data_IF_881766329638
#
_entry.id   IF_881766329638
#
_cell.length_a   1.000
_cell.length_b   1.000
_cell.length_c   1.000
_cell.angle_alpha   90.00
_cell.angle_beta   90.00
_cell.angle_gamma   90.00
#
_symmetry.space_group_name_H-M   'P 1'
#
loop_
_entity.id
_entity.type
_entity.pdbx_description
1 polymer ?
#
# COMPACT_ATOMS: atom_id res chain seq x y z
N UNK A 1 21.41 8.76 15.15
CA UNK A 1 20.40 8.24 13.81
C UNK A 1 20.65 9.86 13.11
N UNK A 2 20.88 9.29 11.65
CA UNK A 2 20.78 10.57 10.68
C UNK A 2 19.45 10.77 10.64
N UNK A 3 18.67 11.96 10.37
CA UNK A 3 17.53 12.36 10.49
C UNK A 3 17.21 11.87 8.69
N UNK A 4 17.86 11.69 7.63
CA UNK A 4 17.85 10.86 6.87
C UNK A 4 17.25 9.85 6.55
N UNK A 5 17.65 9.11 7.74
CA UNK A 5 17.37 7.41 8.12
C UNK A 5 15.97 7.46 8.70
N UNK A 6 15.23 8.63 9.13
CA UNK A 6 13.75 8.66 9.52
C UNK A 6 12.78 8.40 8.57
N UNK A 7 11.91 7.67 8.83
CA UNK A 7 10.35 8.52 7.69
C UNK A 7 9.37 7.94 8.96
N UNK A 8 8.57 9.02 8.73
CA UNK A 8 6.87 9.08 9.32
C UNK A 8 6.29 8.85 8.05
N UNK A 9 5.61 7.74 8.17
CA UNK A 9 4.47 6.93 7.09
C UNK A 9 3.15 6.47 8.26
N UNK A 10 2.32 7.02 7.39
CA UNK A 10 0.62 6.55 7.13
C UNK A 10 0.32 5.56 6.60
N UNK A 11 -0.65 4.84 7.05
CA UNK A 11 -1.56 4.48 6.39
C UNK A 11 -2.59 4.43 6.09
N UNK A 12 -3.70 4.60 5.38
CA UNK A 12 -5.22 5.58 4.92
C UNK A 12 -6.01 4.80 3.71
N UNK A 13 -7.34 4.09 4.26
CA UNK A 13 -7.65 3.16 3.14
C UNK A 13 -8.91 3.61 3.36
N UNK A 14 -9.96 3.23 2.70
CA UNK A 14 -11.14 2.71 2.74
C UNK A 14 -11.26 1.58 3.73
N UNK A 15 -12.77 1.30 4.56
CA UNK A 15 -13.26 0.22 4.80
C UNK A 15 -12.85 -1.05 4.23
N UNK A 16 -12.64 -2.00 4.73
CA UNK A 16 -12.27 -3.37 4.40
C UNK A 16 -11.26 -3.31 3.10
N UNK A 17 -10.34 -2.54 3.24
CA UNK A 17 -9.15 -2.04 2.53
C UNK A 17 -7.91 -2.91 2.62
N UNK A 18 -7.90 -3.55 3.73
CA UNK A 18 -6.75 -4.64 3.98
C UNK A 18 -5.22 -3.19 4.52
N UNK A 19 -5.86 -2.14 5.03
CA UNK A 19 -5.22 -1.38 6.25
C UNK A 19 -3.98 -1.84 6.94
N UNK A 20 -4.90 -2.90 7.86
CA UNK A 20 -4.48 -3.35 9.30
C UNK A 20 -3.60 -4.01 9.01
N UNK A 21 -4.23 -5.52 7.88
CA UNK A 21 -3.58 -6.50 7.49
C UNK A 21 -2.15 -5.93 7.10
N UNK A 22 -2.27 -4.89 6.24
CA UNK A 22 -0.79 -4.37 5.71
C UNK A 22 -0.05 -4.15 6.78
N UNK A 23 -0.61 -3.25 7.82
CA UNK A 23 0.20 -2.90 8.92
C UNK A 23 0.87 -4.06 9.72
N UNK A 24 0.58 -5.02 9.87
CA UNK A 24 0.49 -6.58 10.55
C UNK A 24 1.94 -6.93 9.37
N UNK A 25 2.02 -6.85 8.16
CA UNK A 25 2.44 -7.80 7.22
C UNK A 25 4.15 -6.77 7.46
N UNK A 26 3.78 -5.38 7.44
CA UNK A 26 5.10 -4.73 7.92
C UNK A 26 5.91 -5.10 9.26
N UNK A 27 4.93 -5.07 10.31
CA UNK A 27 5.31 -5.63 11.59
C UNK A 27 6.19 -7.10 11.31
N UNK A 28 5.67 -8.14 10.73
CA UNK A 28 6.58 -9.29 10.66
C UNK A 28 7.66 -9.05 10.15
N UNK A 29 7.24 -8.76 8.52
CA UNK A 29 8.78 -8.37 7.87
C UNK A 29 9.89 -8.13 8.53
N UNK A 30 9.68 -6.58 9.36
CA UNK A 30 10.62 -6.29 10.38
C UNK A 30 10.85 -7.00 11.20
N UNK A 31 10.29 -8.13 11.30
CA UNK A 31 10.91 -8.87 12.56
C UNK A 31 10.34 -8.36 13.95
N UNK A 32 9.30 -7.55 14.00
CA UNK A 32 8.48 -7.14 15.26
C UNK A 32 7.65 -7.63 15.60
N UNK A 33 7.35 -8.70 15.20
CA UNK A 33 6.27 -9.57 15.43
C UNK A 33 6.66 -10.90 14.34
N UNK A 34 6.73 -11.99 15.34
CA UNK A 34 6.52 -13.77 15.03
C UNK A 34 5.52 -14.34 14.66
N UNK A 35 4.19 -13.81 14.54
CA UNK A 35 3.13 -14.63 14.23
C UNK A 35 2.17 -13.62 13.69
N UNK A 36 1.77 -13.70 12.24
CA UNK A 36 0.79 -12.86 11.92
C UNK A 36 -1.06 -13.36 12.21
N UNK A 37 -1.29 -12.64 12.70
CA UNK A 37 -3.10 -13.17 12.89
C UNK A 37 -3.75 -11.84 12.22
N UNK A 38 -4.62 -12.81 11.81
CA UNK A 38 -5.27 -11.96 11.07
C UNK A 38 -6.88 -10.99 11.73
N UNK A 39 -7.08 -10.10 11.35
CA UNK A 39 -8.23 -9.02 12.10
C UNK A 39 -9.48 -9.95 12.63
N UNK A 40 -10.02 -11.17 11.36
CA UNK A 40 -11.08 -11.71 11.60
C UNK A 40 -10.94 -12.91 11.71
N UNK A 41 -9.71 -13.50 11.77
CA UNK A 41 -9.26 -14.75 12.59
C UNK A 41 -10.10 -15.26 14.03
N UNK A 42 -9.77 -16.89 14.16
CA UNK A 42 -9.48 -17.24 15.46
C UNK A 42 -8.47 -16.96 16.18
N UNK A 43 -8.55 -16.18 17.10
CA UNK A 43 -7.02 -15.37 17.88
C UNK A 43 -7.29 -14.28 18.82
N UNK A 44 -6.04 -13.92 19.05
CA UNK A 44 -6.37 -12.68 19.62
C UNK A 44 -6.33 -10.93 19.46
N UNK A 45 -6.98 -11.53 17.87
CA UNK A 45 -6.72 -10.41 16.72
C UNK A 45 -5.27 -9.37 16.35
N UNK A 46 -5.24 -8.92 15.55
CA UNK A 46 -4.24 -8.04 15.02
C UNK A 46 -3.83 -7.08 15.98
N UNK A 47 -2.32 -7.19 16.38
CA UNK A 47 -1.60 -6.41 17.01
C UNK A 47 -2.06 -5.05 17.03
N UNK A 48 -2.43 -4.05 16.02
CA UNK A 48 -2.51 -2.73 16.15
C UNK A 48 -3.75 -2.80 16.50
N UNK A 49 -4.82 -3.66 16.42
CA UNK A 49 -5.75 -3.04 16.94
C UNK A 49 -6.14 -3.96 18.58
N UNK A 50 -5.76 -2.73 19.36
CA UNK A 50 -5.81 -3.04 20.59
C UNK A 50 -7.28 -3.05 21.58
N UNK A 51 -8.00 -1.83 21.06
CA UNK A 51 -9.53 -2.21 21.76
C UNK A 51 -10.21 -3.42 21.57
N UNK A 52 -11.01 -4.07 22.77
CA UNK A 52 -11.81 -5.02 22.54
C UNK A 52 -12.91 -5.37 22.11
N UNK A 53 -13.07 -3.51 21.66
CA UNK A 53 -14.16 -3.48 19.95
C UNK A 53 -13.88 -3.08 18.88
N UNK A 54 -12.41 -3.05 18.77
CA UNK A 54 -11.68 -2.64 17.47
C UNK A 54 -11.58 -4.58 16.82
N UNK A 55 -11.28 -5.55 17.70
CA UNK A 55 -11.28 -6.65 17.51
C UNK A 55 -12.47 -7.53 16.72
N UNK A 56 -13.30 -6.97 18.16
CA UNK A 56 -15.09 -7.22 17.87
C UNK A 56 -15.43 -7.27 16.52
N UNK A 57 -15.61 -5.98 15.85
CA UNK A 57 -16.01 -5.48 14.91
C UNK A 57 -14.50 -5.44 13.75
N UNK A 58 -13.69 -5.69 14.04
CA UNK A 58 -12.78 -6.08 12.54
C UNK A 58 -12.13 -4.18 11.85
N UNK A 59 -12.58 -3.47 12.80
CA UNK A 59 -12.21 -2.13 12.40
C UNK A 59 -11.01 -1.27 13.20
N UNK A 60 -10.65 -0.39 12.49
CA UNK A 60 -9.62 0.73 13.50
C UNK A 60 -10.26 1.67 13.59
N UNK A 61 -10.77 1.78 15.39
CA UNK A 61 -11.20 3.03 15.82
C UNK A 61 -10.34 4.31 16.18
N UNK A 62 -8.93 3.67 16.66
CA UNK A 62 -7.92 4.97 17.20
C UNK A 62 -6.41 4.77 16.46
N UNK A 63 -5.83 5.99 16.09
CA UNK A 63 -4.54 5.59 14.78
C UNK A 63 -3.50 4.90 15.97
N UNK A 64 -3.06 4.02 15.65
CA UNK A 64 -1.72 3.45 16.60
C UNK A 64 -0.87 3.49 16.24
N UNK A 65 0.65 3.89 16.48
CA UNK A 65 1.65 4.31 16.36
C UNK A 65 2.51 3.18 16.86
N UNK A 66 3.42 2.94 15.86
CA UNK A 66 4.68 1.98 16.22
C UNK A 66 5.72 2.25 15.39
N UNK A 67 7.06 2.06 15.79
CA UNK A 67 8.27 1.71 15.41
C UNK A 67 9.08 0.74 15.11
N UNK A 68 8.99 0.33 13.52
CA UNK A 68 10.68 -0.86 13.42
C UNK A 68 11.17 -0.19 12.45
N UNK A 69 12.33 -0.94 12.52
CA UNK A 69 13.50 -1.43 11.93
C UNK A 69 13.63 -2.13 10.59
N UNK A 70 13.88 -1.01 9.45
CA UNK A 70 13.87 -1.87 8.02
C UNK A 70 15.34 -1.66 7.31
N UNK A 71 16.19 -2.78 7.25
CA UNK A 71 17.22 -2.33 7.13
C UNK A 71 18.44 -0.85 8.06
N UNK A 72 18.89 -0.49 7.56
CA UNK A 72 19.39 0.94 8.06
C UNK A 72 18.60 2.08 8.49
N UNK A 73 16.87 2.16 8.17
CA UNK A 73 16.04 3.46 8.49
C UNK A 73 14.91 3.08 9.83
N UNK A 74 14.79 3.89 10.27
CA UNK A 74 13.72 3.60 11.11
C UNK A 74 12.50 4.31 10.27
N UNK A 75 11.49 3.41 10.65
CA UNK A 75 10.18 3.72 10.36
C UNK A 75 9.24 3.83 11.33
N UNK A 76 8.61 5.34 11.74
CA UNK A 76 7.82 5.47 12.43
C UNK A 76 6.18 5.33 11.78
N UNK A 77 5.11 4.26 12.33
CA UNK A 77 4.06 3.78 11.07
C UNK A 77 3.49 4.51 12.39
N UNK A 78 2.57 4.76 11.48
CA UNK A 78 0.83 5.48 12.16
C UNK A 78 -0.23 4.57 11.35
N UNK A 79 -0.65 3.83 12.45
CA UNK A 79 -2.05 2.81 11.01
C UNK A 79 -3.44 4.11 11.66
N UNK A 80 -4.01 5.06 10.19
CA UNK A 80 -5.05 5.55 10.27
C UNK A 80 -6.74 5.02 10.42
N UNK A 81 -7.96 4.98 11.13
CA UNK A 81 -8.75 4.98 11.03
C UNK A 81 -9.10 5.19 10.00
N UNK A 82 -9.97 4.10 9.25
CA UNK A 82 -10.42 4.50 7.37
C UNK A 82 -12.01 4.63 7.90
N UNK A 83 -12.63 4.56 8.55
CA UNK A 83 -13.78 5.00 8.95
C UNK A 83 -14.35 6.91 8.73
N UNK A 84 -15.19 6.78 8.10
CA UNK A 84 -16.13 8.57 8.44
C UNK A 84 -16.08 9.34 9.74
N UNK A 85 -16.21 8.46 10.66
CA UNK A 85 -16.74 9.06 11.47
C UNK A 85 -15.48 9.27 12.34
N UNK A 86 -14.42 9.00 12.24
CA UNK A 86 -13.14 8.81 12.77
C UNK A 86 -12.21 10.29 12.01
N UNK A 87 -12.78 10.65 11.20
CA UNK A 87 -12.00 11.83 10.32
C UNK A 87 -11.17 13.40 10.91
N UNK A 88 -11.57 13.08 12.24
CA UNK A 88 -10.77 13.91 13.20
C UNK A 88 -9.17 13.09 13.38
N UNK A 89 -9.03 11.86 13.74
CA UNK A 89 -8.32 11.29 13.90
C UNK A 89 -6.69 11.04 12.96
N UNK A 90 -7.93 10.68 11.76
CA UNK A 90 -6.76 10.46 10.10
C UNK A 90 -6.45 12.26 9.74
N UNK A 91 -7.32 13.54 10.23
CA UNK A 91 -6.34 14.46 10.42
C UNK A 91 -5.11 15.35 11.28
N UNK A 92 -5.10 15.13 12.54
CA UNK A 92 -4.05 15.03 13.40
C UNK A 92 -3.10 14.19 12.81
N UNK A 93 -3.13 12.84 12.43
CA UNK A 93 -2.27 11.74 11.89
C UNK A 93 -1.48 12.68 10.89
N UNK A 94 -2.37 12.99 10.04
CA UNK A 94 -1.77 13.47 8.45
C UNK A 94 -0.61 14.54 8.55
N UNK A 95 -0.69 15.55 9.60
CA UNK A 95 -0.35 16.55 10.12
C UNK A 95 0.99 16.51 10.61
N UNK A 96 1.58 15.19 10.82
CA UNK A 96 2.36 14.63 11.65
C UNK A 96 3.57 13.78 10.20
N UNK A 97 3.06 13.18 9.68
CA UNK A 97 3.73 12.74 8.13
C UNK A 97 4.30 13.43 7.10
N UNK A 98 5.61 12.25 7.15
CA UNK A 98 5.98 13.16 6.17
C UNK A 98 5.88 12.20 4.62
N UNK A 99 5.15 11.13 4.88
CA UNK A 99 4.29 10.66 3.43
C UNK A 99 3.01 9.58 3.81
N UNK A 100 2.57 9.50 3.65
CA UNK A 100 1.36 8.47 3.43
C UNK A 100 1.09 7.24 2.57
N UNK A 101 0.58 6.12 2.72
CA UNK A 101 0.23 5.02 1.75
C UNK A 101 -1.29 5.31 1.53
N UNK A 102 -1.51 5.33 0.47
CA UNK A 102 -2.92 5.17 0.00
C UNK A 102 -3.38 3.47 -0.03
N UNK A 103 -4.14 2.80 0.47
CA UNK A 103 -4.56 1.54 0.02
C UNK A 103 -5.68 1.98 -0.45
N UNK A 104 -5.67 0.95 -1.63
CA UNK A 104 -7.19 0.59 -2.61
C UNK A 104 -7.41 -0.95 -2.57
N UNK A 105 -8.72 -1.19 -2.70
CA UNK A 105 -9.08 -2.22 -3.35
C UNK A 105 -8.86 -2.52 -5.02
N UNK A 106 -8.15 -4.14 -5.51
CA UNK A 106 -8.16 -4.10 -6.56
C UNK A 106 -9.90 -4.03 -7.19
N UNK A 107 -10.57 -4.60 -6.55
CA UNK A 107 -12.07 -4.83 -6.86
C UNK A 107 -12.87 -4.02 -6.80
N UNK A 108 -12.60 -2.95 -5.93
CA UNK A 108 -13.61 -1.86 -5.14
C UNK A 108 -13.19 -0.87 -5.77
N UNK A 109 -11.85 -0.39 -6.60
CA UNK A 109 -11.40 0.34 -6.68
C UNK A 109 -11.59 1.74 -5.72
N UNK A 110 -11.84 3.24 -6.38
CA UNK A 110 -11.76 4.72 -5.99
C UNK A 110 -13.29 4.68 -5.19
N UNK A 111 -13.21 4.73 -3.61
CA UNK A 111 -14.48 4.65 -3.32
C UNK A 111 -14.44 6.35 -2.96
N UNK A 112 -15.97 6.63 -2.27
CA UNK A 112 -16.06 7.90 -1.49
C UNK A 112 -15.11 8.30 -0.20
N UNK A 113 -14.93 7.01 0.21
CA UNK A 113 -13.99 7.72 1.43
C UNK A 113 -12.71 7.68 1.26
N UNK A 114 -12.35 7.12 0.17
CA UNK A 114 -11.11 6.52 -0.54
C UNK A 114 -10.24 8.79 -0.52
N UNK A 115 -11.71 8.75 -1.83
CA UNK A 115 -11.86 10.76 -1.84
C UNK A 115 -11.55 11.65 -0.59
N UNK A 116 -12.27 11.22 0.31
CA UNK A 116 -11.98 12.01 1.42
C UNK A 116 -10.67 12.58 2.19
N UNK A 117 -9.78 10.88 2.21
CA UNK A 117 -8.74 10.98 2.54
C UNK A 117 -8.18 11.24 1.47
N UNK A 118 -7.97 11.35 0.57
CA UNK A 118 -7.53 12.04 -0.64
C UNK A 118 -7.44 13.29 -0.26
N UNK A 119 -8.32 13.97 -0.54
CA UNK A 119 -8.66 15.83 -0.10
C UNK A 119 -7.56 15.96 1.39
N UNK A 120 -8.14 15.37 2.62
CA UNK A 120 -7.24 15.50 3.54
C UNK A 120 -5.53 15.36 3.14
N UNK A 121 -5.13 14.64 2.30
CA UNK A 121 -3.44 14.28 1.87
C UNK A 121 -3.37 15.59 1.32
N UNK A 122 -3.92 15.71 0.31
CA UNK A 122 -3.26 16.99 -0.67
C UNK A 122 -3.93 18.40 0.11
N UNK A 123 -4.76 18.24 1.25
CA UNK A 123 -4.82 20.00 2.12
C UNK A 123 -3.59 19.53 3.27
N UNK A 124 -2.84 18.80 3.55
CA UNK A 124 -1.65 18.74 4.28
C UNK A 124 -0.46 18.93 3.69
N UNK A 125 -0.95 18.75 2.01
CA UNK A 125 0.56 18.02 1.19
C UNK A 125 1.13 16.90 1.56
N UNK A 126 0.60 15.73 2.20
CA UNK A 126 1.16 14.90 2.26
C UNK A 126 1.60 14.27 1.13
N UNK A 127 2.65 13.94 0.82
CA UNK A 127 3.57 13.48 -0.43
C UNK A 127 2.92 11.54 -0.16
N UNK A 128 2.37 10.88 -1.37
CA UNK A 128 1.70 9.29 -1.05
C UNK A 128 1.55 8.68 -2.05
N UNK A 129 2.00 7.15 -1.90
CA UNK A 129 1.89 6.31 -2.70
C UNK A 129 0.72 5.83 -2.76
N UNK A 130 0.33 4.95 -3.66
CA UNK A 130 -1.23 4.12 -3.87
C UNK A 130 -0.63 2.61 -3.56
N UNK A 131 -1.51 1.95 -2.67
CA UNK A 131 -0.92 0.16 -2.79
C UNK A 131 -2.22 -0.46 -3.06
N UNK A 132 -2.32 -0.92 -4.46
CA UNK A 132 -3.26 -1.76 -4.88
C UNK A 132 -3.79 -2.77 -4.10
N UNK A 133 -4.08 -3.47 -3.08
CA UNK A 133 -4.33 -4.40 -2.21
C UNK A 133 -5.41 -5.57 -2.93
N UNK A 134 -5.85 -6.82 -2.45
CA UNK A 134 -6.88 -7.87 -2.82
C UNK A 134 -6.83 -8.03 -4.26
N UNK A 135 -5.30 -8.26 -4.65
CA UNK A 135 -5.11 -8.62 -5.92
C UNK A 135 -5.74 -10.16 -6.46
N UNK A 136 -5.73 -10.81 -5.34
CA UNK A 136 -6.08 -12.16 -5.49
C UNK A 136 -7.65 -12.62 -5.27
N UNK A 137 -8.26 -11.27 -5.27
CA UNK A 137 -9.82 -11.58 -5.33
C UNK A 137 -10.31 -11.77 -7.17
N UNK A 138 -10.99 -12.34 -7.42
CA UNK A 138 -11.73 -12.59 -8.21
C UNK A 138 -12.55 -11.11 -8.58
N UNK A 139 -12.20 -10.39 -10.29
CA UNK A 139 -12.54 -9.25 -10.52
C UNK A 139 -11.32 -7.98 -10.24
N UNK A 140 -10.32 -8.51 -9.51
CA UNK A 140 -9.37 -7.58 -9.62
C UNK A 140 -8.84 -6.94 -10.77
N UNK A 141 -8.79 -5.56 -11.05
CA UNK A 141 -8.59 -5.07 -12.29
C UNK A 141 -7.36 -4.01 -11.64
N UNK A 142 -6.51 -3.55 -11.22
CA UNK A 142 -5.20 -2.96 -11.18
C UNK A 142 -5.53 -1.63 -12.32
N UNK A 143 -5.62 -1.79 -13.38
CA UNK A 143 -5.17 -1.18 -14.65
C UNK A 143 -6.67 0.12 -14.70
N UNK A 144 -8.15 -0.67 -14.01
CA UNK A 144 -9.27 0.27 -13.74
C UNK A 144 -8.86 1.01 -12.23
N UNK A 145 -8.17 0.67 -11.50
CA UNK A 145 -8.12 1.26 -10.57
C UNK A 145 -7.54 2.19 -10.57
N UNK A 146 -6.33 2.30 -11.32
CA UNK A 146 -5.43 3.34 -12.09
C UNK A 146 -6.08 4.27 -12.70
N UNK A 147 -7.05 4.61 -13.94
CA UNK A 147 -7.83 4.90 -14.15
C UNK A 147 -9.03 5.49 -13.70
N UNK A 148 -9.30 4.92 -12.32
CA UNK A 148 -10.59 5.74 -11.59
C UNK A 148 -9.26 6.28 -10.38
N UNK A 149 -8.60 6.41 -10.14
CA UNK A 149 -7.38 7.58 -9.48
C UNK A 149 -7.38 8.45 -10.63
N UNK A 150 -6.97 8.36 -11.79
CA UNK A 150 -6.89 9.32 -12.33
C UNK A 150 -8.45 10.42 -12.42
N UNK A 151 -9.30 9.96 -12.77
CA UNK A 151 -10.59 10.46 -13.49
C UNK A 151 -11.25 11.00 -11.84
N UNK A 152 -11.11 10.18 -10.65
CA UNK A 152 -12.24 10.94 -9.34
C UNK A 152 -11.27 11.21 -8.80
N UNK A 153 -9.82 11.02 -8.05
CA UNK A 153 -8.72 11.69 -7.71
C UNK A 153 -8.10 12.76 -8.12
N UNK A 154 -8.48 13.21 -9.74
CA UNK A 154 -7.68 14.40 -10.36
C UNK A 154 -6.04 13.79 -10.27
N UNK A 155 -5.76 12.78 -9.78
CA UNK A 155 -4.37 12.50 -10.06
C UNK A 155 -3.78 11.93 -11.28
N UNK A 156 -2.27 11.95 -11.37
CA UNK A 156 -1.26 11.07 -12.47
C UNK A 156 -0.67 10.06 -12.26
N UNK A 157 -1.74 8.74 -11.69
CA UNK A 157 -0.72 7.59 -11.33
C UNK A 157 -0.13 7.20 -12.07
N UNK A 158 1.33 7.00 -11.80
CA UNK A 158 2.33 5.67 -12.73
C UNK A 158 2.14 5.06 -11.85
N UNK A 159 2.46 3.40 -12.63
CA UNK A 159 2.40 1.86 -12.45
C UNK A 159 3.94 1.81 -11.95
N UNK A 160 4.14 1.35 -10.68
CA UNK A 160 6.03 1.05 -10.59
C UNK A 160 5.74 -0.38 -10.88
N UNK A 161 4.49 -1.12 -10.86
CA UNK A 161 4.66 -2.78 -10.76
C UNK A 161 3.56 -3.10 -11.69
N UNK A 162 3.60 -4.25 -12.58
CA UNK A 162 2.91 -5.42 -12.90
C UNK A 162 2.87 -6.67 -12.35
N UNK A 163 1.38 -7.25 -12.14
CA UNK A 163 0.96 -7.42 -11.68
C UNK A 163 1.16 -9.12 -12.71
N UNK A 164 1.94 -9.82 -12.38
CA UNK A 164 1.85 -11.81 -12.61
C UNK A 164 0.37 -12.36 -12.44
N UNK A 165 -0.24 -12.77 -13.56
CA UNK A 165 -1.64 -13.28 -12.92
C UNK A 165 -2.72 -12.53 -12.59
N UNK A 166 -3.71 -13.05 -12.56
CA UNK A 166 -5.02 -12.20 -11.70
C UNK A 166 -6.20 -13.30 -11.00
N UNK A 167 -6.49 -12.48 -9.51
CA UNK A 167 -7.07 -12.83 -9.23
C UNK A 167 -6.36 -14.63 -8.36
N UNK A 168 -6.86 -15.77 -8.45
CA UNK A 168 -6.26 -16.73 -7.92
C UNK A 168 -5.19 -17.62 -8.63
N UNK A 169 -5.00 -16.99 -9.85
CA UNK A 169 -3.75 -17.00 -10.40
C UNK A 169 -2.96 -16.00 -10.59
N UNK A 170 -3.06 -15.28 -9.67
CA UNK A 170 -1.75 -14.15 -8.94
C UNK A 170 -0.95 -14.66 -8.25
N UNK A 171 0.17 -14.77 -8.51
CA UNK A 171 1.95 -15.08 -8.18
C UNK A 171 2.81 -14.54 -8.18
N UNK A 172 3.03 -13.21 -8.23
CA UNK A 172 3.98 -12.29 -8.58
C UNK A 172 3.45 -10.81 -9.55
N UNK A 173 4.84 -10.35 -8.78
CA UNK A 173 5.05 -8.90 -9.80
C UNK A 173 6.09 -8.37 -10.26
N UNK A 174 5.77 -7.97 -11.75
CA UNK A 174 6.64 -7.22 -12.25
C UNK A 174 7.24 -6.17 -11.95
N UNK A 175 8.65 -6.13 -11.16
CA UNK A 175 9.14 -4.31 -11.20
C UNK A 175 9.59 -3.81 -12.44
N UNK A 176 8.50 -3.11 -12.39
CA UNK A 176 9.38 -1.70 -13.82
C UNK A 176 10.64 -0.93 -13.85
N UNK A 177 11.05 -0.70 -12.53
CA UNK A 177 12.14 0.02 -12.29
C UNK A 177 13.45 -0.13 -12.74
N UNK A 178 13.38 -1.77 -12.03
CA UNK A 178 14.22 -2.78 -11.98
C UNK A 178 14.70 -4.09 -13.54
N UNK A 179 13.73 -3.94 -13.95
CA UNK A 179 12.46 -4.63 -14.65
C UNK A 179 12.65 -6.33 -14.89
N UNK A 180 12.69 -6.67 -13.35
CA UNK A 180 12.41 -8.00 -13.33
C UNK A 180 11.53 -8.55 -12.89
N UNK A 181 11.01 -9.72 -12.76
CA UNK A 181 9.90 -10.56 -12.01
C UNK A 181 10.15 -11.02 -11.05
N UNK A 182 9.44 -10.31 -9.75
CA UNK A 182 9.28 -10.97 -8.48
C UNK A 182 8.29 -11.87 -8.00
N UNK A 183 8.53 -13.07 -7.17
CA UNK A 183 7.86 -14.31 -6.78
C UNK A 183 8.26 -14.20 -5.47
N UNK A 184 7.57 -14.26 -4.69
CA UNK A 184 7.09 -14.77 -3.29
C UNK A 184 7.38 -16.00 -2.60
N UNK A 185 8.00 -16.60 -2.07
CA UNK A 185 8.17 -17.70 -2.19
C UNK A 185 7.96 -18.08 -0.20
N UNK A 186 7.89 -19.19 0.15
CA UNK A 186 7.34 -19.35 1.77
C UNK A 186 5.87 -19.30 1.96
N UNK A 187 5.97 -19.54 3.46
CA UNK A 187 4.19 -19.59 3.96
C UNK A 187 3.85 -18.55 3.78
N UNK A 188 4.35 -17.34 4.05
CA UNK A 188 3.70 -15.93 4.35
C UNK A 188 4.88 -14.80 3.05
N UNK A 189 5.62 -15.20 2.12
CA UNK A 189 6.30 -14.40 1.42
C UNK A 189 7.31 -14.08 1.91
N UNK A 190 8.22 -14.76 2.46
CA UNK A 190 9.25 -14.32 3.10
C UNK A 190 10.37 -14.49 2.23
N UNK A 191 10.52 -15.19 1.32
CA UNK A 191 11.71 -15.25 0.60
C UNK A 191 11.58 -14.82 -1.28
N UNK A 192 11.91 -13.45 -1.01
CA UNK A 192 11.73 -13.09 -2.71
C UNK A 192 12.39 -13.11 -3.69
N UNK A 193 12.56 -14.24 -4.61
CA UNK A 193 12.96 -14.69 -5.48
C UNK A 193 12.89 -13.91 -6.98
N UNK A 194 14.24 -13.76 -7.53
CA UNK A 194 14.21 -12.68 -8.36
C UNK A 194 14.33 -13.43 -9.76
N UNK A 195 13.20 -13.15 -10.54
CA UNK A 195 13.87 -14.01 -12.13
C UNK A 195 13.48 -12.84 -13.06
N UNK A 196 13.57 -12.99 -14.72
CA UNK A 196 13.50 -12.71 -15.78
C UNK A 196 11.92 -12.63 -15.82
N UNK A 197 11.61 -11.71 -16.31
CA UNK A 197 10.41 -11.37 -17.01
C UNK A 197 10.18 -12.49 -17.95
N UNK A 198 8.50 -12.89 -17.65
CA UNK A 198 7.93 -13.97 -19.00
C UNK A 198 7.95 -13.47 -20.07
N UNK A 199 8.05 -14.47 -21.51
CA UNK A 199 8.20 -13.76 -22.31
C UNK A 199 7.00 -13.75 -23.03
N UNK A 200 6.13 -13.97 -22.56
CA UNK A 200 4.80 -13.15 -22.67
C UNK A 200 4.36 -12.36 -22.77
N UNK A 201 4.82 -11.48 -21.15
CA UNK A 201 4.45 -10.37 -20.11
C UNK A 201 5.35 -9.22 -20.84
N UNK A 202 6.95 -9.27 -21.72
CA UNK A 202 7.54 -8.77 -21.88
C UNK A 202 7.27 -7.60 -22.80
N UNK A 203 6.70 -7.99 -23.49
CA UNK A 203 5.97 -6.46 -24.59
C UNK A 203 5.17 -6.05 -23.37
N UNK A 204 4.30 -5.96 -22.63
CA UNK A 204 3.38 -5.14 -21.77
C UNK A 204 4.59 -4.43 -20.67
N UNK A 205 5.52 -5.02 -20.17
CA UNK A 205 6.05 -4.34 -19.29
C UNK A 205 7.21 -3.74 -20.13
N UNK A 206 7.82 -3.95 -21.48
CA UNK A 206 8.38 -2.33 -21.59
C UNK A 206 7.44 -1.44 -22.06
N UNK A 207 6.02 -2.06 -22.50
CA UNK A 207 5.41 -0.64 -22.89
C UNK A 207 4.67 0.21 -21.65
N UNK A 208 4.52 -0.10 -20.73
CA UNK A 208 4.28 0.20 -19.37
C UNK A 208 5.72 1.12 -18.41
N UNK A 209 6.89 0.53 -18.73
CA UNK A 209 8.05 1.57 -18.35
C UNK A 209 7.86 2.79 -19.30
N UNK A 210 8.13 2.56 -20.05
CA UNK A 210 7.83 3.52 -21.26
C UNK A 210 6.76 4.66 -20.94
N UNK A 211 5.98 4.10 -20.84
CA UNK A 211 4.72 5.32 -19.92
C UNK A 211 5.11 5.86 -18.96
N UNK A 212 6.04 4.82 -17.74
CA UNK A 212 6.86 5.84 -16.62
C UNK A 212 7.19 6.25 -17.02
N UNK A 213 8.32 6.04 -18.03
CA UNK A 213 9.43 6.59 -18.09
C UNK A 213 9.57 8.42 -19.07
N UNK A 214 8.23 8.59 -19.80
CA UNK A 214 8.05 9.54 -20.43
C UNK A 214 6.84 10.50 -19.50
N UNK A 215 6.38 9.70 -18.51
CA UNK A 215 5.83 10.66 -17.06
C UNK A 215 6.59 11.16 -16.24
N UNK A 216 7.69 10.52 -16.28
CA UNK A 216 9.16 10.94 -15.25
C UNK A 216 9.94 11.88 -15.40
N UNK A 217 10.19 11.97 -17.58
CA UNK A 217 10.66 13.37 -18.05
C UNK A 217 10.04 14.50 -17.84
N UNK A 218 9.01 14.86 -17.29
CA UNK A 218 8.20 16.39 -17.13
C UNK A 218 8.62 16.89 -16.21
N UNK A 219 9.12 16.15 -15.04
CA UNK A 219 9.95 16.46 -13.66
C UNK A 219 11.34 16.25 -13.43
N UNK A 220 11.99 15.48 -14.15
CA UNK A 220 13.53 15.29 -14.21
C UNK A 220 13.74 15.63 -15.78
N UNK A 221 14.56 16.53 -15.95
CA UNK A 221 15.67 16.86 -17.44
C UNK A 221 16.31 15.75 -17.23
N UNK A 222 17.04 15.22 -16.87
CA UNK A 222 17.91 14.31 -17.12
C UNK A 222 17.62 12.82 -17.24
N UNK A 223 16.45 12.57 -17.33
CA UNK A 223 15.99 11.80 -18.02
C UNK A 223 15.51 11.52 -19.08
N UNK A 224 15.42 13.18 -19.96
CA UNK A 224 15.53 13.20 -21.01
C UNK A 224 16.30 11.90 -22.07
#
# INVERSE_FOLDING_TARGET
MALEKIRNIGISAHIDSGKTTLSERILFYSGRIHKVQEVRGEGTGATMDHMELEKERGITITSAATTVQWEDFTINLIDTPGHVDFTVEVERSLRVLDGAILVLCAVGGVQSQSMTVDRQMKRYKVPRLAFINKMDRTGAEPHRVCSEIAEKLGDSPILMQLPIGEGETFEGVIDLITMKALYFDGEYGENVREEDIPEDMQADAEKYRAIMLDALCVFNDDLM
#
